data_IF_508497752005
#
_entry.id   IF_508497752005
#
_cell.length_a   1.000
_cell.length_b   1.000
_cell.length_c   1.000
_cell.angle_alpha   90.00
_cell.angle_beta   90.00
_cell.angle_gamma   90.00
#
_symmetry.space_group_name_H-M   'P 1'
#
loop_
_entity.id
_entity.type
_entity.pdbx_description
1 polymer ?
#
# COMPACT_ATOMS: atom_id res chain seq x y z
N UNK A 1 8.73 13.00 16.25
CA UNK A 1 7.27 13.01 15.43
C UNK A 1 6.32 13.63 15.84
N UNK A 2 5.79 13.87 17.64
CA UNK A 2 4.74 14.21 18.30
C UNK A 2 3.63 13.09 18.09
N UNK A 3 3.69 11.76 17.64
CA UNK A 3 2.67 10.95 17.81
C UNK A 3 2.28 10.70 18.69
N UNK A 4 1.20 10.44 19.67
CA UNK A 4 0.63 10.29 21.11
C UNK A 4 0.28 8.89 20.74
N UNK A 5 0.99 8.11 22.06
CA UNK A 5 0.79 6.72 21.56
C UNK A 5 -0.08 6.17 22.67
N UNK A 6 -0.76 5.50 22.48
CA UNK A 6 -2.12 4.87 23.51
C UNK A 6 -1.94 4.07 24.62
N UNK A 7 -2.17 3.81 25.61
CA UNK A 7 -1.35 3.14 26.92
C UNK A 7 -2.49 2.36 27.80
N UNK A 8 -4.22 3.07 26.99
CA UNK A 8 -4.73 2.47 27.79
C UNK A 8 -6.07 2.33 26.28
N UNK A 9 -6.90 0.83 26.97
CA UNK A 9 -8.10 0.75 25.90
C UNK A 9 -7.52 0.44 24.59
N UNK A 10 -5.95 -0.76 24.74
CA UNK A 10 -5.86 -1.31 23.49
C UNK A 10 -6.36 -2.65 23.01
N UNK A 11 -6.07 -2.52 21.55
CA UNK A 11 -7.28 -3.51 20.62
C UNK A 11 -6.34 -4.99 21.36
N UNK A 12 -7.20 -6.13 20.97
CA UNK A 12 -6.68 -7.29 21.63
C UNK A 12 -5.48 -7.61 21.35
N UNK A 13 -4.87 -7.40 19.75
CA UNK A 13 -3.49 -7.64 19.96
C UNK A 13 -2.31 -6.95 19.77
N UNK A 14 -2.52 -5.98 20.96
CA UNK A 14 -1.42 -5.06 20.83
C UNK A 14 -0.44 -5.54 21.33
N UNK A 15 -0.01 -6.26 21.93
CA UNK A 15 1.45 -7.42 21.69
C UNK A 15 1.76 -7.71 20.75
N UNK A 16 1.41 -7.36 19.74
CA UNK A 16 1.71 -8.01 18.22
C UNK A 16 2.19 -6.89 17.64
N UNK A 17 2.05 -5.87 18.23
CA UNK A 17 3.17 -4.34 17.72
C UNK A 17 3.87 -3.52 18.86
N UNK A 18 4.87 -2.81 18.17
CA UNK A 18 5.86 -1.76 19.17
C UNK A 18 5.43 -1.16 19.96
N UNK A 19 3.97 -0.39 19.52
CA UNK A 19 3.70 0.57 20.22
C UNK A 19 1.87 1.06 19.56
N UNK A 20 0.79 1.21 19.97
CA UNK A 20 -0.19 1.92 19.67
C UNK A 20 -0.54 3.38 19.46
N UNK A 21 -0.82 3.83 18.17
CA UNK A 21 -1.08 4.99 18.07
C UNK A 21 -2.12 5.58 18.57
N UNK A 22 -2.56 6.78 19.42
CA UNK A 22 -4.17 7.43 19.57
C UNK A 22 -4.91 7.45 18.43
N UNK A 23 -4.57 7.81 17.49
CA UNK A 23 -4.83 8.14 16.51
C UNK A 23 -6.19 7.64 15.42
N UNK A 24 -5.77 6.25 15.90
CA UNK A 24 -6.18 5.01 15.51
C UNK A 24 -7.29 4.16 16.79
N UNK A 25 -8.23 3.71 16.14
CA UNK A 25 -9.61 3.08 16.81
C UNK A 25 -8.48 1.61 16.65
N UNK A 26 -8.85 0.58 17.83
CA UNK A 26 -8.96 -0.91 18.10
C UNK A 26 -8.74 -1.43 16.42
N UNK A 27 -10.29 -0.85 16.28
CA UNK A 27 -10.79 -1.74 14.65
C UNK A 27 -9.59 -1.36 13.54
N UNK A 28 -8.73 -0.94 13.92
CA UNK A 28 -7.53 -0.44 12.29
C UNK A 28 -6.18 -1.62 12.69
N UNK A 29 -6.68 -2.01 14.14
CA UNK A 29 -5.29 -2.73 14.67
C UNK A 29 -5.92 -4.37 14.42
N UNK A 30 -6.86 -4.62 14.68
CA UNK A 30 -7.64 -5.60 14.64
C UNK A 30 -8.20 -6.20 13.20
N UNK A 31 -8.73 -5.52 12.53
CA UNK A 31 -8.87 -6.01 11.27
C UNK A 31 -7.77 -6.63 10.44
N UNK A 32 -8.13 -8.18 9.77
CA UNK A 32 -7.86 -8.66 9.16
C UNK A 32 -7.75 -7.90 7.88
N UNK A 33 -6.12 -8.09 7.12
CA UNK A 33 -6.60 -7.21 5.54
C UNK A 33 -6.04 -8.88 4.49
N UNK A 34 -6.36 -8.82 3.44
CA UNK A 34 -5.75 -9.78 2.30
C UNK A 34 -4.50 -10.35 3.28
N UNK A 35 -3.36 -9.31 3.49
CA UNK A 35 -1.90 -10.29 3.46
C UNK A 35 -2.41 -10.68 5.13
N UNK A 36 -2.68 -10.00 6.23
CA UNK A 36 -2.68 -10.98 7.55
C UNK A 36 -3.49 -12.06 6.88
N UNK A 37 -4.55 -12.08 6.35
CA UNK A 37 -4.92 -13.52 6.54
C UNK A 37 -3.99 -14.93 5.99
N UNK A 38 -3.06 -13.97 5.25
CA UNK A 38 -2.03 -14.97 5.02
C UNK A 38 -0.83 -15.52 5.59
N UNK A 39 -0.73 -14.75 6.50
CA UNK A 39 0.31 -14.70 7.54
C UNK A 39 0.48 -16.43 7.84
N UNK A 40 1.63 -16.33 8.11
CA UNK A 40 2.55 -18.13 8.14
C UNK A 40 2.96 -17.58 9.73
N UNK A 41 3.11 -19.10 10.34
CA UNK A 41 3.66 -19.03 11.62
C UNK A 41 5.25 -18.85 11.70
N UNK A 42 5.82 -18.40 10.62
CA UNK A 42 7.08 -17.70 10.78
C UNK A 42 7.31 -16.89 10.44
N UNK A 43 6.31 -16.21 10.28
CA UNK A 43 6.11 -14.30 9.84
C UNK A 43 6.17 -13.86 11.21
N UNK A 44 7.20 -12.82 11.29
CA UNK A 44 7.61 -11.96 12.14
C UNK A 44 6.50 -10.61 12.49
N UNK A 45 6.05 -10.59 13.72
CA UNK A 45 4.95 -9.57 13.85
C UNK A 45 5.63 -8.39 13.92
N UNK A 46 4.89 -7.35 14.25
CA UNK A 46 5.03 -6.15 13.74
C UNK A 46 6.28 -5.51 14.67
N UNK A 47 5.83 -5.86 16.64
CA UNK A 47 6.91 -5.73 17.33
C UNK A 47 8.31 -6.67 17.40
N UNK A 48 8.41 -7.95 16.93
CA UNK A 48 9.63 -8.47 16.14
C UNK A 48 10.20 -7.90 15.44
N UNK A 49 9.91 -7.37 13.76
CA UNK A 49 10.44 -6.60 13.08
C UNK A 49 10.64 -5.20 13.51
N UNK A 50 10.25 -4.58 14.15
CA UNK A 50 10.68 -3.86 14.98
C UNK A 50 11.94 -3.86 15.68
N UNK A 51 12.42 -4.56 16.20
CA UNK A 51 14.01 -5.56 16.59
C UNK A 51 14.95 -5.29 15.61
N UNK A 52 14.51 -5.73 14.62
CA UNK A 52 15.53 -6.08 13.37
C UNK A 52 15.60 -5.38 12.48
N UNK A 53 14.45 -4.24 12.16
CA UNK A 53 15.18 -3.11 11.18
C UNK A 53 15.42 -1.38 12.03
N UNK A 54 16.59 -0.93 11.73
CA UNK A 54 16.44 0.24 11.87
C UNK A 54 15.41 1.28 11.62
N UNK A 55 15.53 2.48 12.36
CA UNK A 55 14.32 3.64 12.42
C UNK A 55 14.60 3.87 10.77
N UNK A 56 15.77 4.35 10.63
CA UNK A 56 15.66 4.58 8.70
C UNK A 56 15.44 3.93 8.11
N UNK A 57 15.30 2.40 8.23
CA UNK A 57 14.98 1.47 7.31
C UNK A 57 13.38 1.46 7.56
N UNK A 58 12.77 1.41 8.53
CA UNK A 58 11.74 1.27 8.46
C UNK A 58 10.91 2.71 7.92
N UNK A 59 11.49 4.39 8.06
CA UNK A 59 10.72 5.43 7.27
C UNK A 59 10.92 5.42 5.92
N UNK A 60 12.17 4.68 5.45
CA UNK A 60 12.39 4.67 4.14
C UNK A 60 11.41 4.00 3.70
N UNK A 61 10.91 2.82 4.03
CA UNK A 61 9.64 1.31 3.59
C UNK A 61 8.88 2.47 3.42
N UNK A 62 8.10 3.04 4.51
CA UNK A 62 6.82 3.68 4.42
C UNK A 62 6.84 4.72 3.71
N UNK A 63 7.53 5.75 3.39
CA UNK A 63 7.65 6.85 2.29
C UNK A 63 8.10 6.02 1.37
N UNK A 64 8.23 5.07 0.85
CA UNK A 64 8.03 4.00 -0.57
C UNK A 64 7.12 3.67 -0.67
N UNK A 65 5.92 2.71 0.32
CA UNK A 65 4.88 2.77 0.11
C UNK A 65 4.08 3.73 0.11
N UNK A 66 3.68 4.92 1.17
CA UNK A 66 3.51 5.90 0.68
C UNK A 66 2.83 6.68 -0.46
N UNK A 67 4.40 7.47 -1.25
CA UNK A 67 4.72 7.84 -2.88
C UNK A 67 3.56 6.76 -3.43
N UNK A 68 3.79 5.14 -3.59
CA UNK A 68 3.62 4.69 -4.61
C UNK A 68 2.07 5.04 -4.33
N UNK A 69 1.52 4.73 -3.31
CA UNK A 69 -0.47 5.09 -3.25
C UNK A 69 -0.64 5.93 -3.58
N UNK A 70 0.09 7.21 -3.07
CA UNK A 70 -0.30 8.79 -3.36
C UNK A 70 -0.10 9.21 -5.16
N UNK A 71 0.31 8.92 -5.63
CA UNK A 71 0.74 8.57 -6.69
C UNK A 71 -0.02 8.18 -7.73
N UNK A 72 -0.71 6.86 -7.00
CA UNK A 72 -2.06 6.04 -8.04
C UNK A 72 -2.87 6.18 -7.93
N UNK A 73 -3.67 6.80 -6.20
CA UNK A 73 -4.79 7.16 -6.29
C UNK A 73 -5.06 8.75 -6.41
N UNK A 74 -4.16 9.72 -6.77
CA UNK A 74 -4.16 10.97 -7.46
C UNK A 74 -3.85 11.27 -8.77
N UNK A 75 -5.00 11.18 -9.53
CA UNK A 75 -4.87 10.75 -10.70
C UNK A 75 -5.97 11.75 -11.99
N UNK A 76 -5.97 12.42 -12.55
CA UNK A 76 -6.43 12.61 -13.72
C UNK A 76 -5.86 12.43 -15.18
N UNK A 77 -6.48 11.35 -15.64
CA UNK A 77 -6.51 10.88 -16.75
C UNK A 77 -5.81 12.17 -17.93
N UNK A 78 -6.38 13.39 -18.07
CA UNK A 78 -5.66 14.18 -18.83
C UNK A 78 -4.64 14.98 -18.77
N UNK A 79 -4.41 15.14 -17.23
CA UNK A 79 -2.84 15.77 -16.85
C UNK A 79 -1.59 15.15 -16.19
N UNK A 80 -2.21 14.02 -15.57
CA UNK A 80 -1.53 13.57 -14.35
C UNK A 80 0.10 12.69 -15.37
N UNK A 81 -0.32 11.71 -16.27
CA UNK A 81 0.23 11.16 -16.92
C UNK A 81 1.37 11.06 -17.55
N UNK A 82 2.75 12.88 -16.92
CA UNK A 82 3.97 13.22 -17.20
C UNK A 82 4.64 12.12 -17.17
N UNK A 83 6.22 12.23 -17.97
CA UNK A 83 7.32 11.59 -17.88
C UNK A 83 7.76 11.25 -16.11
N UNK A 84 7.76 12.62 -15.33
CA UNK A 84 8.42 12.59 -14.29
C UNK A 84 7.25 11.69 -13.35
N UNK A 85 5.72 12.09 -13.94
CA UNK A 85 4.92 11.15 -12.78
C UNK A 85 5.33 9.84 -12.59
N UNK A 86 5.13 9.09 -14.29
CA UNK A 86 6.12 7.80 -14.61
C UNK A 86 7.14 7.77 -14.06
N UNK A 87 8.74 8.48 -14.04
CA UNK A 87 9.46 8.36 -13.22
C UNK A 87 9.35 7.80 -11.85
N UNK A 88 8.40 9.15 -11.51
CA UNK A 88 8.68 8.80 -9.48
C UNK A 88 7.74 7.64 -9.29
N UNK A 89 6.75 7.13 -10.07
CA UNK A 89 5.92 6.01 -9.85
C UNK A 89 6.60 4.28 -10.22
N UNK A 90 7.11 4.94 -11.07
CA UNK A 90 8.25 3.16 -11.16
C UNK A 90 9.92 3.64 -10.31
N UNK A 91 10.01 4.25 -10.02
CA UNK A 91 11.24 4.26 -9.36
C UNK A 91 10.73 3.93 -7.08
N UNK A 92 9.01 3.56 -7.78
CA UNK A 92 8.80 2.88 -6.05
C UNK A 92 8.69 1.58 -6.59
N UNK A 93 9.26 0.78 -7.59
CA UNK A 93 8.90 -0.65 -7.48
C UNK A 93 10.27 -1.20 -7.67
N UNK A 94 10.38 -1.95 -7.01
CA UNK A 94 12.04 -2.75 -7.42
C UNK A 94 11.83 -3.68 -8.64
N UNK A 95 10.89 -4.13 -8.82
CA UNK A 95 10.35 -5.14 -10.10
C UNK A 95 11.61 -4.71 -11.53
N UNK A 96 11.95 -5.58 -12.17
CA UNK A 96 12.07 -5.40 -13.58
C UNK A 96 11.04 -4.83 -14.79
N UNK A 97 10.10 -5.46 -14.11
CA UNK A 97 8.78 -5.30 -15.17
C UNK A 97 7.84 -3.96 -14.96
N UNK A 98 8.50 -3.06 -14.00
CA UNK A 98 7.53 -1.67 -13.90
C UNK A 98 7.22 -0.87 -14.58
N UNK A 99 8.16 -0.98 -15.94
CA UNK A 99 7.65 -0.32 -17.06
C UNK A 99 6.74 -0.53 -17.73
N UNK A 100 6.50 -1.91 -18.12
CA UNK A 100 5.39 -2.63 -18.61
C UNK A 100 3.92 -2.02 -17.54
N UNK A 101 4.50 -2.51 -16.54
CA UNK A 101 3.15 -2.55 -15.60
C UNK A 101 2.65 -0.96 -14.90
N UNK A 102 3.48 0.00 -15.00
CA UNK A 102 3.16 1.32 -15.12
C UNK A 102 2.44 1.51 -16.76
N UNK A 103 2.72 1.10 -17.61
CA UNK A 103 2.52 1.59 -19.16
C UNK A 103 0.86 1.35 -19.04
N UNK A 104 0.54 -0.33 -18.85
CA UNK A 104 -0.53 -0.90 -18.05
C UNK A 104 -1.77 -0.10 -17.55
N UNK A 105 -1.37 0.31 -16.03
CA UNK A 105 -1.93 1.40 -15.35
C UNK A 105 -1.97 2.13 -16.52
N UNK A 106 -1.51 3.24 -17.03
CA UNK A 106 -1.76 4.45 -17.63
C UNK A 106 -2.58 4.64 -18.50
N UNK A 107 -2.94 3.64 -19.74
CA UNK A 107 -3.57 2.35 -20.54
C UNK A 107 -4.61 2.76 -19.61
N UNK A 108 -4.94 2.08 -19.05
CA UNK A 108 -6.46 1.40 -18.40
C UNK A 108 -7.21 2.65 -17.62
N UNK A 109 -6.61 3.73 -16.96
CA UNK A 109 -6.53 5.07 -16.57
C UNK A 109 -7.12 6.07 -17.43
N UNK A 110 -6.40 5.97 -18.69
CA UNK A 110 -7.11 6.89 -20.06
C UNK A 110 -8.27 6.06 -20.70
N UNK A 111 -8.04 4.96 -21.17
CA UNK A 111 -9.33 4.59 -21.72
C UNK A 111 -10.75 4.28 -21.02
N UNK A 112 -10.85 4.76 -19.39
CA UNK A 112 -11.76 4.73 -18.54
C UNK A 112 -12.01 6.35 -17.68
N UNK A 113 -11.42 6.86 -18.40
CA UNK A 113 -11.37 8.48 -18.23
C UNK A 113 -11.56 8.50 -16.98
N UNK A 114 -10.46 8.01 -15.95
CA UNK A 114 -10.58 7.88 -14.21
C UNK A 114 -9.93 9.29 -13.92
N UNK A 115 -10.48 9.97 -12.91
CA UNK A 115 -10.28 11.19 -12.11
C UNK A 115 -10.10 10.70 -10.50
N UNK A 116 -9.07 10.23 -9.88
CA UNK A 116 -9.25 10.09 -8.48
C UNK A 116 -8.46 11.26 -7.74
N UNK A 117 -9.19 11.94 -6.97
CA UNK A 117 -8.31 12.52 -5.52
C UNK A 117 -8.38 11.89 -4.46
N UNK A 118 -6.85 11.52 -3.89
CA UNK A 118 -6.90 11.38 -2.48
C UNK A 118 -6.78 12.55 -1.49
N UNK A 119 -7.09 12.26 -0.21
CA UNK A 119 -8.03 13.34 0.69
C UNK A 119 -6.54 12.85 1.65
N UNK A 120 -6.22 11.57 2.20
CA UNK A 120 -5.34 11.71 3.67
C UNK A 120 -5.12 10.03 2.77
N UNK A 121 -3.69 9.58 3.30
CA UNK A 121 -2.56 8.56 2.93
C UNK A 121 -2.10 8.34 3.85
N UNK A 122 -1.99 7.60 5.13
CA UNK A 122 -1.14 7.32 6.54
C UNK A 122 -0.70 6.14 6.26
N UNK A 123 0.40 5.83 6.16
CA UNK A 123 1.61 4.54 6.31
C UNK A 123 1.84 4.07 7.87
N UNK A 124 1.46 3.41 8.85
CA UNK A 124 1.60 3.44 9.96
C UNK A 124 3.02 2.55 10.34
N UNK A 125 3.88 3.01 11.05
CA UNK A 125 5.36 2.33 11.15
C UNK A 125 5.29 1.49 11.99
N UNK A 126 4.39 1.42 13.39
CA UNK A 126 4.30 0.45 13.98
C UNK A 126 4.01 -0.62 13.50
N UNK A 127 3.14 -0.92 12.44
CA UNK A 127 2.00 -1.60 11.30
C UNK A 127 3.30 -2.65 11.21
N UNK A 128 4.42 -2.60 10.77
CA UNK A 128 5.61 -3.19 9.75
C UNK A 128 5.81 -4.54 10.71
N UNK A 129 5.13 -5.32 9.63
CA UNK A 129 5.99 -6.72 9.91
C UNK A 129 6.50 -7.47 8.70
N UNK A 130 7.13 -8.22 8.73
CA UNK A 130 8.16 -8.63 7.73
C UNK A 130 7.72 -10.78 7.67
N UNK A 131 7.43 -10.76 6.25
CA UNK A 131 7.56 -12.55 6.00
C UNK A 131 8.48 -12.87 5.95
N UNK A 132 8.35 -14.37 5.64
CA UNK A 132 9.16 -16.00 5.61
C UNK A 132 10.25 -15.39 4.11
N UNK A 133 9.57 -14.64 3.28
CA UNK A 133 10.41 -14.55 2.02
C UNK A 133 11.12 -12.85 2.15
N UNK A 134 10.88 -12.41 3.39
CA UNK A 134 11.57 -10.79 3.65
C UNK A 134 10.96 -9.99 3.17
N UNK A 135 9.74 -10.12 2.53
CA UNK A 135 9.03 -8.66 2.68
C UNK A 135 8.52 -8.19 3.20
N UNK A 136 8.42 -6.77 3.68
CA UNK A 136 7.76 -5.78 4.97
C UNK A 136 6.34 -5.66 4.42
N UNK A 137 5.37 -5.57 5.25
CA UNK A 137 4.37 -4.62 4.96
C UNK A 137 4.47 -4.00 5.69
N UNK A 138 3.39 -2.62 5.76
CA UNK A 138 2.77 -1.88 6.38
C UNK A 138 1.47 -1.37 6.10
N UNK A 139 0.52 -1.22 7.18
CA UNK A 139 -0.83 -0.68 7.47
C UNK A 139 -0.94 0.54 6.58
N UNK A 140 -1.80 0.52 5.55
CA UNK A 140 -1.89 1.87 4.73
C UNK A 140 -3.61 2.03 5.09
N UNK A 141 -3.71 3.48 5.81
CA UNK A 141 -5.23 4.03 5.56
C UNK A 141 -4.98 4.85 4.14
N UNK A 142 -6.36 5.13 3.64
CA UNK A 142 -6.54 5.89 2.52
C UNK A 142 -8.06 6.42 2.79
N UNK A 143 -8.32 7.55 2.51
CA UNK A 143 -9.78 8.15 2.05
C UNK A 143 -9.41 8.97 0.79
N UNK A 144 -9.71 8.09 -0.59
CA UNK A 144 -10.24 8.94 -1.69
C UNK A 144 -11.57 9.13 -2.27
N UNK A 145 -11.36 9.53 -3.07
CA UNK A 145 -12.60 9.76 -3.76
C UNK A 145 -12.44 9.66 -5.62
N UNK A 146 -13.48 8.99 -6.33
CA UNK A 146 -13.32 8.66 -7.48
C UNK A 146 -14.32 9.95 -8.29
N UNK A 147 -14.02 10.38 -8.62
CA UNK A 147 -14.56 11.91 -9.06
C UNK A 147 -15.15 12.30 -10.89
N UNK A 148 -14.45 11.11 -11.47
CA UNK A 148 -14.62 10.45 -12.35
C UNK A 148 -14.53 9.10 -12.78
N UNK A 149 -14.99 8.62 -13.87
CA UNK A 149 -14.83 7.42 -15.05
C UNK A 149 -15.49 6.07 -14.29
N UNK A 150 -15.71 5.47 -15.25
CA UNK A 150 -16.16 3.97 -14.53
C UNK A 150 -15.51 3.04 -13.98
N UNK A 151 -15.40 2.95 -12.62
CA UNK A 151 -14.49 1.95 -12.20
C UNK A 151 -15.13 0.67 -12.11
N UNK A 152 -14.79 -0.50 -12.66
CA UNK A 152 -16.56 -1.19 -12.69
C UNK A 152 -16.14 -2.31 -11.86
N UNK A 153 -17.31 -3.37 -10.96
CA UNK A 153 -17.31 -3.70 -10.15
C UNK A 153 -16.11 -5.05 -9.82
N UNK A 154 -16.24 -5.25 -8.87
CA UNK A 154 -14.84 -5.94 -8.05
C UNK A 154 -14.24 -6.96 -8.98
N UNK A 155 -15.02 -7.83 -9.28
CA UNK A 155 -14.58 -8.52 -10.74
C UNK A 155 -13.40 -7.97 -11.51
N UNK A 156 -13.99 -6.80 -11.76
CA UNK A 156 -12.73 -6.22 -13.13
C UNK A 156 -11.17 -6.17 -12.66
N UNK A 157 -10.42 -6.43 -13.55
CA UNK A 157 -9.05 -6.36 -13.35
C UNK A 157 -9.09 -4.56 -12.70
N UNK A 158 -9.46 -3.80 -13.86
CA UNK A 158 -9.08 -2.44 -13.79
C UNK A 158 -9.12 -2.18 -12.72
N UNK A 159 -10.48 -2.56 -11.73
CA UNK A 159 -10.71 -2.13 -10.01
C UNK A 159 -9.51 -2.28 -9.44
N UNK A 160 -8.88 -3.24 -9.54
CA UNK A 160 -7.80 -4.04 -8.74
C UNK A 160 -6.19 -3.33 -9.14
N UNK A 161 -6.07 -3.12 -10.80
CA UNK A 161 -5.10 -2.43 -11.35
C UNK A 161 -5.14 -0.88 -11.11
N UNK A 162 -5.87 -0.09 -10.97
CA UNK A 162 -6.40 1.74 -11.25
C UNK A 162 -6.08 1.86 -9.75
N UNK A 163 -6.67 0.75 -8.32
CA UNK A 163 -6.91 1.49 -7.24
C UNK A 163 -6.17 0.92 -6.38
N UNK A 164 -6.39 -0.84 -6.44
CA UNK A 164 -5.46 -0.88 -5.07
C UNK A 164 -4.43 -1.63 -5.54
N UNK A 165 -4.11 -1.94 -6.83
CA UNK A 165 -2.77 -2.41 -6.63
C UNK A 165 -2.75 -4.04 -6.11
N UNK A 166 -3.94 -4.42 -5.52
CA UNK A 166 -4.09 -5.77 -4.82
C UNK A 166 -5.26 -6.36 -4.83
N UNK A 167 -5.42 -7.42 -4.66
CA UNK A 167 -6.86 -8.62 -4.78
C UNK A 167 -8.06 -8.15 -3.64
N UNK A 168 -7.31 -6.92 -3.26
CA UNK A 168 -8.79 -6.51 -2.24
C UNK A 168 -9.89 -5.97 -2.85
N UNK A 169 -11.18 -6.54 -3.05
CA UNK A 169 -12.21 -6.45 -3.87
C UNK A 169 -12.96 -5.29 -2.50
N UNK A 170 -13.40 -4.50 -3.21
CA UNK A 170 -14.18 -3.34 -2.97
C UNK A 170 -15.08 -3.15 -3.73
N UNK A 171 -16.47 -3.87 -3.25
CA UNK A 171 -17.79 -3.84 -3.91
C UNK A 171 -17.98 -2.16 -3.99
N UNK A 172 -18.45 -1.82 -5.33
CA UNK A 172 -19.05 -1.03 -5.91
C UNK A 172 -18.31 0.91 -5.83
N UNK A 173 -17.36 1.08 -6.35
CA UNK A 173 -17.28 2.23 -7.15
C UNK A 173 -17.77 3.41 -7.66
N UNK A 174 -19.08 3.38 -6.83
CA UNK A 174 -19.85 4.70 -7.46
C UNK A 174 -18.91 6.02 -7.35
N UNK A 175 -19.23 6.82 -8.48
CA UNK A 175 -18.37 8.22 -8.53
C UNK A 175 -19.17 8.80 -7.66
N UNK A 176 -18.27 9.98 -6.79
CA UNK A 176 -18.70 10.81 -6.08
C UNK A 176 -18.53 10.67 -4.99
N UNK A 177 -17.80 9.35 -4.11
CA UNK A 177 -18.28 8.73 -3.20
C UNK A 177 -16.70 8.65 -2.56
N UNK A 178 -16.82 9.09 -1.41
CA UNK A 178 -15.06 8.92 -0.25
C UNK A 178 -15.28 7.63 0.00
N UNK A 179 -14.37 6.97 -0.07
CA UNK A 179 -13.97 5.80 0.07
C UNK A 179 -12.52 5.77 1.17
N UNK A 180 -12.86 4.94 2.29
CA UNK A 180 -11.93 4.55 3.21
C UNK A 180 -11.64 3.16 2.74
N UNK A 181 -10.48 3.31 2.57
CA UNK A 181 -9.54 1.63 2.15
C UNK A 181 -8.27 1.47 3.78
N UNK A 182 -8.19 0.26 4.04
CA UNK A 182 -7.83 -0.63 4.84
C UNK A 182 -6.51 -1.82 4.38
N UNK A 183 -5.55 -1.42 3.88
CA UNK A 183 -4.47 -2.68 3.26
C UNK A 183 -3.54 -2.76 4.14
N UNK A 184 -2.55 -4.04 4.15
CA UNK A 184 -1.42 -3.98 4.11
C UNK A 184 -0.65 -4.09 3.05
N UNK A 185 0.24 -3.01 2.62
CA UNK A 185 0.85 -2.92 1.29
C UNK A 185 2.69 -3.71 1.58
N UNK A 186 2.85 -4.45 0.56
CA UNK A 186 4.36 -5.02 0.60
C UNK A 186 5.26 -4.36 -0.08
N UNK A 187 6.21 -4.58 0.86
CA UNK A 187 7.25 -3.46 0.15
C UNK A 187 8.60 -4.71 -0.20
N UNK A 188 9.41 -5.00 -0.91
CA UNK A 188 10.20 -5.55 -1.19
C UNK A 188 11.76 -5.03 -0.82
N UNK A 189 12.87 -5.80 -0.48
CA UNK A 189 14.41 -5.07 0.02
C UNK A 189 15.26 -5.75 -0.49
N UNK A 190 16.46 -5.49 -1.14
CA UNK A 190 17.51 -5.99 -1.84
C UNK A 190 18.64 -6.16 -0.78
N UNK A 191 19.53 -6.55 -0.74
CA UNK A 191 20.40 -6.80 0.79
C UNK A 191 21.88 -6.98 -0.56
N UNK A 192 22.94 -6.39 0.10
CA UNK A 192 24.36 -6.28 0.11
C UNK A 192 24.80 -6.96 1.62
N UNK A 193 25.41 -8.14 1.69
CA UNK A 193 25.66 -9.01 2.86
C UNK A 193 24.50 -8.54 3.75
N UNK A 194 24.56 -7.79 5.41
CA UNK A 194 23.39 -7.70 5.93
C UNK A 194 22.87 -6.30 5.67
N UNK A 195 23.51 -5.41 4.62
CA UNK A 195 22.44 -3.97 4.88
C UNK A 195 21.89 -3.89 3.91
N UNK A 196 20.77 -2.91 4.20
CA UNK A 196 19.43 -2.79 2.84
C UNK A 196 19.98 -1.99 2.06
N UNK A 197 19.65 -2.01 0.69
CA UNK A 197 20.58 -1.46 -0.75
C UNK A 197 19.48 -0.61 -1.33
N UNK A 198 18.47 -1.43 -1.33
CA UNK A 198 16.89 -0.43 -2.29
C UNK A 198 15.93 -1.28 -1.33
N UNK A 199 14.94 -0.59 -1.79
CA UNK A 199 13.28 -0.41 -1.52
C UNK A 199 12.49 -0.47 -2.20
N UNK A 200 11.38 -0.99 -2.86
CA UNK A 200 10.36 -0.91 -3.73
C UNK A 200 9.52 -1.69 -3.22
N UNK A 201 7.68 -1.48 -3.61
CA UNK A 201 7.22 -2.54 -3.99
C UNK A 201 7.45 -3.27 -5.34
N UNK A 202 6.97 -4.65 -4.82
CA UNK A 202 6.88 -5.71 -5.81
C UNK A 202 5.36 -5.40 -6.66
N UNK A 203 5.28 -5.42 -8.06
CA UNK A 203 4.42 -5.44 -8.79
C UNK A 203 3.90 -6.68 -8.85
N UNK A 204 4.40 -8.02 -8.41
CA UNK A 204 3.71 -8.94 -8.38
C UNK A 204 2.60 -9.35 -7.14
N UNK A 205 2.33 -8.18 -6.23
CA UNK A 205 1.37 -8.27 -5.70
C UNK A 205 -0.16 -7.48 -6.35
N UNK A 206 0.31 -7.03 -7.13
CA UNK A 206 -0.65 -6.12 -8.27
C UNK A 206 -0.95 -6.95 -9.48
N UNK A 207 -0.84 -8.38 -9.74
CA UNK A 207 -1.61 -9.02 -10.70
C UNK A 207 -1.94 -9.12 -11.84
N UNK A 208 -1.37 -7.69 -12.38
CA UNK A 208 -1.29 -7.43 -13.54
C UNK A 208 -1.03 -8.56 -14.66
N UNK A 209 -0.03 -9.04 -14.18
CA UNK A 209 0.62 -10.28 -15.32
C UNK A 209 -0.50 -11.50 -15.61
N UNK A 210 -1.17 -11.62 -14.26
CA UNK A 210 -2.21 -12.92 -14.52
C UNK A 210 -4.00 -12.61 -15.14
N UNK A 211 -3.52 -11.21 -15.96
CA UNK A 211 -5.00 -11.14 -16.30
C UNK A 211 -4.85 -9.95 -17.80
N UNK A 212 -3.86 -10.33 -18.58
CA UNK A 212 -3.98 -10.36 -20.26
C UNK A 212 -3.64 -12.14 -21.03
#
# INVERSE_FOLDING_TARGET
>A
DGQVLRIINLPKNYKDYPYILASFPNSYYEKETSATKQKSKKDKTPAQTAKILSDEDKDMICAKIKKNVELRLNVDYRKTFTSKWKSDLMNTYLDSNKQKSVNAYIKAAKARKVVISSGEVIVDPSSLWKDETGICYARVYVKFRVEKGKIPSVKSKLQNEVIYGSYTAVKNLSSKKTITYLNDQGCGLSYTGDKITSYGLSWYFDGIDNYY
#
